data_IF_816000435157
#
_entry.id   IF_816000435157
#
_cell.length_a   1.000
_cell.length_b   1.000
_cell.length_c   1.000
_cell.angle_alpha   90.00
_cell.angle_beta   90.00
_cell.angle_gamma   90.00
#
_symmetry.space_group_name_H-M   'P 1'
#
loop_
_entity.id
_entity.type
_entity.pdbx_description
1 polymer ?
#
# COMPACT_ATOMS: atom_id res chain seq x y z
N UNK A 1 -2.18 22.14 -13.70
CA UNK A 1 -1.86 21.84 -12.47
C UNK A 1 -1.70 20.65 -12.11
N UNK A 2 -1.05 20.43 -11.24
CA UNK A 2 -0.21 18.78 -11.29
C UNK A 2 -1.51 18.12 -10.63
N UNK A 3 -1.88 16.78 -11.18
CA UNK A 3 -3.01 15.60 -10.60
C UNK A 3 -2.05 14.97 -9.33
N UNK A 4 -2.81 14.58 -8.12
CA UNK A 4 -2.21 14.67 -6.88
C UNK A 4 -3.14 13.67 -6.36
N UNK A 5 -2.66 12.46 -5.85
CA UNK A 5 -3.20 10.95 -4.97
C UNK A 5 -2.93 11.53 -3.76
N UNK A 6 -4.10 11.08 -2.75
CA UNK A 6 -3.72 11.25 -1.47
C UNK A 6 -3.61 9.99 -1.13
N UNK A 7 -2.23 9.41 -0.18
CA UNK A 7 -2.33 8.02 0.93
C UNK A 7 -2.63 8.25 2.26
N UNK A 8 -3.21 7.95 2.79
CA UNK A 8 -3.75 7.99 3.81
C UNK A 8 -3.80 6.57 4.71
N UNK A 9 -2.87 6.47 5.87
CA UNK A 9 -3.29 5.23 6.37
C UNK A 9 -3.49 5.50 8.05
N UNK A 10 -3.09 4.58 9.24
CA UNK A 10 -3.55 4.43 10.47
C UNK A 10 -3.14 2.97 10.75
N UNK A 11 -2.73 3.11 11.85
CA UNK A 11 -2.00 1.56 12.40
C UNK A 11 -3.23 0.53 13.11
N UNK A 12 -4.47 1.31 13.05
CA UNK A 12 -5.18 0.41 13.93
C UNK A 12 -6.46 -0.19 12.64
N UNK A 13 -5.77 -1.54 12.31
CA UNK A 13 -6.59 -2.06 10.75
C UNK A 13 -7.59 -2.76 11.47
N UNK A 14 -8.54 -2.76 10.39
CA UNK A 14 -9.82 -3.77 10.68
C UNK A 14 -9.63 -5.04 11.42
N UNK A 15 -8.87 -5.96 10.88
CA UNK A 15 -8.61 -6.80 11.03
C UNK A 15 -7.21 -6.96 11.92
N UNK A 16 -7.25 -8.19 13.26
CA UNK A 16 -6.18 -7.19 14.21
C UNK A 16 -4.63 -8.44 13.65
N UNK A 17 -5.01 -9.16 12.69
CA UNK A 17 -3.85 -9.79 11.97
C UNK A 17 -2.66 -9.08 11.06
N UNK A 18 -3.50 -7.64 10.82
CA UNK A 18 -2.81 -7.21 9.78
C UNK A 18 -2.11 -5.83 10.95
N UNK A 19 -1.42 -4.95 9.84
CA UNK A 19 -0.83 -4.07 10.57
C UNK A 19 -0.95 -2.55 10.43
N UNK A 20 -1.59 -2.58 9.28
CA UNK A 20 -1.79 -1.16 8.95
C UNK A 20 -3.17 -0.89 8.04
N UNK A 21 -4.41 0.13 8.39
CA UNK A 21 -5.33 0.63 7.05
C UNK A 21 -4.87 1.57 6.27
N UNK A 22 -4.68 1.41 5.01
CA UNK A 22 -4.71 2.47 3.92
C UNK A 22 -5.75 2.45 3.28
N UNK A 23 -5.59 4.36 2.70
CA UNK A 23 -6.72 4.71 2.00
C UNK A 23 -6.12 5.41 0.80
N UNK A 24 -6.32 5.37 -0.60
CA UNK A 24 -5.90 5.99 -1.60
C UNK A 24 -6.69 6.76 -2.52
N UNK A 25 -7.00 8.04 -2.26
CA UNK A 25 -8.07 9.04 -2.65
C UNK A 25 -7.40 9.69 -3.83
N UNK A 26 -8.39 9.10 -5.24
CA UNK A 26 -7.77 9.67 -6.68
C UNK A 26 -8.58 10.31 -7.80
N UNK A 27 -9.38 11.04 -6.72
CA UNK A 27 -10.62 11.65 -7.40
C UNK A 27 -10.16 12.58 -9.07
N UNK A 28 -8.64 13.00 -8.63
CA UNK A 28 -8.11 13.68 -10.19
C UNK A 28 -7.89 13.11 -11.23
N UNK A 29 -7.91 11.24 -10.99
CA UNK A 29 -7.80 10.46 -12.32
C UNK A 29 -9.44 10.12 -12.76
N UNK A 30 -10.28 10.98 -11.92
CA UNK A 30 -11.95 10.15 -12.75
C UNK A 30 -12.23 9.14 -11.76
N UNK A 31 -11.55 8.26 -10.94
CA UNK A 31 -11.96 7.20 -9.62
C UNK A 31 -11.39 7.78 -8.18
N UNK A 32 -12.73 7.51 -7.41
CA UNK A 32 -12.97 8.37 -6.48
C UNK A 32 -11.29 7.63 -5.46
N UNK A 33 -11.73 6.27 -5.02
CA UNK A 33 -10.30 5.48 -4.54
C UNK A 33 -10.02 4.15 -4.99
N UNK A 34 -8.80 4.21 -5.03
CA UNK A 34 -8.42 2.93 -5.81
C UNK A 34 -8.11 1.82 -4.38
N UNK A 35 -8.60 0.63 -4.99
CA UNK A 35 -8.55 -0.72 -3.67
C UNK A 35 -7.43 -0.98 -3.24
N UNK A 36 -6.21 -1.00 -4.53
CA UNK A 36 -5.26 -1.59 -4.22
C UNK A 36 -3.87 -0.95 -5.05
N UNK A 37 -3.01 -0.40 -4.35
CA UNK A 37 -2.30 0.84 -5.14
C UNK A 37 -0.97 0.68 -4.60
N UNK A 38 -0.29 -0.27 -5.75
CA UNK A 38 1.12 -0.74 -5.02
C UNK A 38 2.14 0.82 -4.97
N UNK A 39 1.92 1.94 -5.90
CA UNK A 39 2.98 2.94 -6.02
C UNK A 39 2.68 3.44 -4.94
N UNK A 40 1.42 3.54 -3.92
CA UNK A 40 1.57 4.19 -2.86
C UNK A 40 1.63 3.37 -1.64
N UNK A 41 1.50 2.07 -1.89
CA UNK A 41 2.18 1.16 -0.87
C UNK A 41 4.29 1.06 -0.82
N UNK A 42 4.64 1.10 -1.94
CA UNK A 42 6.06 1.55 -2.11
C UNK A 42 6.44 2.62 -1.12
N UNK A 43 5.68 4.16 -1.74
CA UNK A 43 6.31 4.99 -1.22
C UNK A 43 6.15 4.82 0.54
N UNK A 44 4.71 4.54 1.02
CA UNK A 44 4.33 4.12 2.50
C UNK A 44 5.16 3.23 3.10
N UNK A 45 5.86 2.39 2.57
CA UNK A 45 7.05 1.63 3.01
C UNK A 45 8.48 2.04 3.30
N UNK A 46 8.64 3.08 2.26
CA UNK A 46 10.01 3.69 2.76
C UNK A 46 9.72 4.81 3.77
N UNK A 47 8.74 5.26 3.66
CA UNK A 47 8.16 5.82 4.53
C UNK A 47 8.70 5.56 6.27
N UNK A 48 8.01 4.30 6.01
CA UNK A 48 7.61 3.73 7.59
C UNK A 48 9.07 3.90 8.07
N UNK A 49 10.20 2.74 7.18
CA UNK A 49 11.44 2.41 7.75
C UNK A 49 11.92 3.84 8.00
N UNK A 50 12.05 4.58 7.07
CA UNK A 50 12.78 6.01 7.15
C UNK A 50 12.49 6.66 8.26
N UNK A 51 10.95 7.01 8.91
CA UNK A 51 10.81 7.51 10.05
C UNK A 51 10.79 6.44 11.44
N UNK A 52 11.28 5.24 11.07
CA UNK A 52 10.95 3.99 12.16
C UNK A 52 9.76 4.64 12.85
N UNK A 53 8.28 4.79 12.19
CA UNK A 53 7.51 4.40 12.36
C UNK A 53 6.33 3.25 13.34
N UNK A 54 7.54 1.79 12.72
CA UNK A 54 7.16 0.82 13.47
C UNK A 54 8.43 0.39 14.50
N UNK A 55 9.27 1.16 14.69
CA UNK A 55 10.21 1.03 15.84
C UNK A 55 11.84 0.72 14.93
N UNK A 56 11.74 0.18 13.79
CA UNK A 56 13.01 -0.40 12.66
C UNK A 56 13.20 0.14 12.06
N UNK A 57 15.01 0.53 11.07
CA UNK A 57 14.92 0.59 10.14
C UNK A 57 14.43 -0.47 8.90
N UNK A 58 13.75 -1.68 9.07
CA UNK A 58 13.84 -2.43 8.67
C UNK A 58 12.04 -3.35 8.91
N UNK A 59 10.83 -3.61 7.86
CA UNK A 59 10.02 -4.44 7.66
C UNK A 59 10.35 -5.32 6.63
N UNK A 60 9.49 -6.55 7.17
CA UNK A 60 9.56 -7.48 6.53
C UNK A 60 7.80 -8.40 6.02
N UNK A 61 7.83 -8.22 5.34
CA UNK A 61 6.32 -8.89 4.62
C UNK A 61 5.02 -8.52 6.11
N UNK A 62 4.95 -7.27 6.11
CA UNK A 62 4.26 -6.18 6.86
C UNK A 62 2.53 -5.81 6.22
N UNK A 63 1.59 -6.40 6.84
CA UNK A 63 -0.08 -7.03 6.27
C UNK A 63 -0.61 -5.36 6.09
N UNK A 64 -0.93 -5.08 4.76
CA UNK A 64 -1.66 -3.65 4.58
C UNK A 64 -3.32 -4.09 4.42
N UNK A 65 -4.07 -3.26 4.74
CA UNK A 65 -5.42 -3.42 4.16
C UNK A 65 -5.54 -2.18 3.10
N UNK A 66 -5.62 -2.52 2.41
CA UNK A 66 -6.61 -1.43 1.66
C UNK A 66 -7.73 -1.64 0.79
N UNK A 67 -8.80 -1.10 0.33
CA UNK A 67 -9.81 -1.02 -0.53
C UNK A 67 -11.18 -1.50 0.49
N UNK A 68 -11.05 -1.67 1.58
CA UNK A 68 -12.08 -2.29 2.58
C UNK A 68 -13.23 -0.94 2.76
N UNK A 69 -12.59 0.01 2.75
CA UNK A 69 -14.14 1.23 3.06
C UNK A 69 -14.82 1.32 1.95
N UNK A 70 -14.69 0.39 0.78
CA UNK A 70 -15.34 0.66 -0.50
C UNK A 70 -15.95 -0.51 -1.22
N UNK A 71 -15.86 -1.84 -0.05
CA UNK A 71 -16.03 -2.92 -0.74
C UNK A 71 -15.44 -3.68 -1.09
N UNK A 72 -13.76 -3.12 -2.02
CA UNK A 72 -12.96 -4.33 -2.52
C UNK A 72 -11.58 -4.37 -1.61
N UNK A 73 -11.95 -5.28 -0.70
CA UNK A 73 -10.57 -5.68 -0.06
C UNK A 73 -9.66 -6.25 -0.39
N UNK A 74 -8.99 -5.64 -0.46
CA UNK A 74 -7.42 -5.74 -1.09
C UNK A 74 -6.25 -6.33 0.47
N UNK A 75 -4.94 -6.86 -0.27
CA UNK A 75 -3.96 -7.18 0.87
C UNK A 75 -3.19 -6.86 -0.10
N UNK A 76 -1.99 -5.78 0.40
CA UNK A 76 -0.64 -5.50 0.00
C UNK A 76 0.04 -6.04 1.60
N UNK A 77 1.30 -6.28 0.66
CA UNK A 77 2.78 -7.13 1.75
C UNK A 77 3.69 -5.92 1.18
N UNK A 78 3.97 -5.82 2.66
CA UNK A 78 5.41 -4.38 2.00
C UNK A 78 6.44 -4.88 2.96
N UNK A 79 7.74 -5.00 2.27
CA UNK A 79 8.91 -5.02 2.99
C UNK A 79 9.61 -4.29 2.30
N UNK A 80 10.69 -3.53 3.50
CA UNK A 80 11.38 -2.16 3.15
C UNK A 80 12.65 -2.20 3.92
N UNK A 81 13.64 -1.57 3.59
CA UNK A 81 15.04 -1.60 4.88
C UNK A 81 15.21 -0.46 4.15
N UNK A 82 15.73 0.78 4.86
CA UNK A 82 16.69 1.78 4.85
C UNK A 82 17.79 1.47 5.07
N UNK A 83 19.16 1.88 3.88
CA UNK A 83 20.16 1.61 3.99
C UNK A 83 21.11 2.92 4.84
N UNK A 84 21.50 2.93 5.37
CA UNK A 84 22.92 4.01 5.66
C UNK A 84 23.44 5.01 4.83
N UNK A 85 22.80 5.48 4.47
CA UNK A 85 23.24 6.05 3.23
C UNK A 85 21.72 7.03 2.26
N UNK A 86 20.75 6.92 3.26
CA UNK A 86 19.31 7.40 2.59
C UNK A 86 18.52 6.95 1.66
N UNK A 87 19.04 5.71 0.92
CA UNK A 87 18.89 4.46 0.15
C UNK A 87 17.60 3.78 0.38
N UNK A 88 16.28 3.58 -0.11
CA UNK A 88 15.34 2.55 0.83
C UNK A 88 15.21 1.75 -0.34
N UNK A 89 15.30 0.31 0.01
CA UNK A 89 14.72 -1.16 -0.79
C UNK A 89 13.37 -1.29 -0.42
N UNK A 90 12.63 -1.62 -1.56
CA UNK A 90 11.28 -1.55 -0.97
C UNK A 90 10.19 -2.77 -1.99
N UNK A 91 10.42 -3.55 -1.49
CA UNK A 91 9.41 -4.61 -1.98
C UNK A 91 7.76 -4.42 -1.78
N UNK A 92 6.94 -4.55 -2.77
CA UNK A 92 5.31 -4.47 -2.84
C UNK A 92 4.80 -5.94 -3.68
N UNK A 93 4.29 -6.50 -2.47
CA UNK A 93 3.12 -7.85 -3.39
C UNK A 93 2.04 -7.64 -3.03
N UNK A 94 1.37 -8.86 -3.53
CA UNK A 94 -0.02 -9.51 -2.81
C UNK A 94 -0.53 -10.52 -3.81
N UNK A 95 -0.79 -11.19 -3.50
CA UNK A 95 -1.81 -12.50 -3.86
C UNK A 95 -2.85 -11.80 -5.25
N UNK A 96 -3.00 -12.80 -6.18
CA UNK A 96 -4.13 -12.18 -7.25
C UNK A 96 -4.50 -13.61 -7.51
N UNK A 97 -6.34 -13.24 -7.82
CA UNK A 97 -6.97 -14.38 -7.89
C UNK A 97 -7.36 -14.46 -9.60
N UNK A 98 -7.28 -15.58 -10.65
CA UNK A 98 -8.16 -15.39 -11.56
C UNK A 98 -9.01 -15.41 -11.38
N UNK A 99 -9.77 -14.28 -12.32
CA UNK A 99 -11.45 -14.02 -12.50
C UNK A 99 -11.86 -14.31 -13.99
N UNK A 100 -11.45 -13.82 -15.11
CA UNK A 100 -12.07 -14.16 -16.17
C UNK A 100 -10.95 -14.20 -16.98
N UNK A 101 -10.89 -14.77 -18.54
CA UNK A 101 -9.96 -14.93 -19.60
C UNK A 101 -11.28 -14.98 -21.04
N UNK A 102 -10.37 -13.56 -21.84
CA UNK A 102 -11.02 -13.82 -23.23
C UNK A 102 -10.05 -13.34 -24.34
N UNK A 103 -10.45 -13.35 -25.94
CA UNK A 103 -9.89 -13.06 -26.53
C UNK A 103 -10.49 -11.52 -27.14
N UNK A 104 -9.79 -10.75 -27.46
CA UNK A 104 -9.97 -9.66 -28.13
C UNK A 104 -10.21 -9.16 -29.58
N UNK A 105 -10.80 -9.38 -30.58
CA UNK A 105 -11.09 -8.68 -32.09
C UNK A 105 -10.65 -7.91 -32.38
#
# INVERSE_FOLDING_TARGET
MGKVALSIYCKQPIHSQNHLHVRVLTSCFGVEEDPATGSSGGCLAAYLVRHKVLGTPSIENIRVEQGYAINRPSLLFLSARDHDGGVVDVHVGGSVIFVAKGELI
#
